data_IF_509093941966
#
_entry.id   IF_509093941966
#
_cell.length_a   1.000
_cell.length_b   1.000
_cell.length_c   1.000
_cell.angle_alpha   90.00
_cell.angle_beta   90.00
_cell.angle_gamma   90.00
#
_symmetry.space_group_name_H-M   'P 1'
#
loop_
_entity.id
_entity.type
_entity.pdbx_description
1 polymer ?
#
# COMPACT_ATOMS: atom_id res chain seq x y z
N UNK A 1 22.75 -3.29 -4.11
CA UNK A 1 22.61 -1.82 -4.25
C UNK A 1 21.82 -2.43 -5.93
N UNK A 2 21.77 -3.29 -6.43
CA UNK A 2 21.27 -3.23 -7.90
C UNK A 2 19.91 -4.00 -8.08
N UNK A 3 19.35 -4.24 -7.23
CA UNK A 3 17.80 -4.83 -7.55
C UNK A 3 16.92 -4.36 -7.39
N UNK A 4 16.40 -2.72 -6.85
CA UNK A 4 16.17 -1.99 -6.80
C UNK A 4 15.41 -0.73 -8.11
N UNK A 5 17.04 -0.66 -8.41
CA UNK A 5 17.15 -0.38 -10.21
C UNK A 5 16.58 -0.70 -10.78
N UNK A 6 16.36 -2.03 -11.16
CA UNK A 6 16.01 -2.96 -11.73
C UNK A 6 14.58 -3.12 -12.38
N UNK A 7 13.37 -2.36 -10.59
CA UNK A 7 12.22 -2.45 -10.76
C UNK A 7 11.52 -1.32 -10.95
N UNK A 8 12.13 0.17 -10.29
CA UNK A 8 11.56 0.93 -10.75
C UNK A 8 12.30 1.48 -12.57
N UNK A 9 12.87 0.43 -12.91
CA UNK A 9 12.85 0.89 -15.07
C UNK A 9 12.11 0.10 -15.52
N UNK A 10 11.12 -0.82 -14.68
CA UNK A 10 10.05 -0.99 -15.31
C UNK A 10 8.76 -0.60 -15.24
N UNK A 11 8.82 0.44 -14.02
CA UNK A 11 8.00 1.43 -13.97
C UNK A 11 7.99 2.34 -14.40
N UNK A 12 9.35 3.00 -14.62
CA UNK A 12 9.49 3.85 -15.45
C UNK A 12 9.47 3.93 -17.29
N UNK A 13 10.08 2.31 -17.57
CA UNK A 13 9.29 2.23 -18.80
C UNK A 13 8.22 1.77 -19.04
N UNK A 14 7.24 1.37 -18.62
CA UNK A 14 5.62 1.06 -18.41
C UNK A 14 5.51 2.21 -18.74
N UNK A 15 5.78 3.75 -17.73
CA UNK A 15 5.42 5.18 -17.84
C UNK A 15 5.74 5.73 -19.10
N UNK A 16 7.00 5.56 -19.65
CA UNK A 16 7.49 6.47 -20.89
C UNK A 16 6.75 5.87 -21.94
N UNK A 17 6.51 5.02 -22.04
CA UNK A 17 5.88 4.36 -23.10
C UNK A 17 4.29 4.81 -23.48
N UNK A 18 3.62 5.10 -22.74
CA UNK A 18 2.38 6.19 -22.54
C UNK A 18 2.61 7.45 -23.15
N UNK A 19 3.51 7.82 -23.65
CA UNK A 19 3.39 9.34 -24.49
C UNK A 19 2.58 10.35 -24.15
N UNK A 20 2.31 11.01 -22.78
CA UNK A 20 1.35 11.81 -22.49
C UNK A 20 1.75 13.15 -21.33
N UNK A 21 1.94 14.28 -21.68
CA UNK A 21 1.69 15.48 -21.56
C UNK A 21 0.95 15.94 -20.02
N UNK A 22 1.35 16.08 -18.76
CA UNK A 22 0.59 16.66 -17.85
C UNK A 22 -0.75 15.28 -17.66
N UNK A 23 -0.51 14.30 -17.11
CA UNK A 23 -1.41 13.20 -16.17
C UNK A 23 -0.77 12.80 -14.17
N UNK A 24 -1.66 12.97 -13.45
CA UNK A 24 -1.00 12.82 -12.45
C UNK A 24 -0.74 11.37 -11.78
N UNK A 25 -0.40 11.09 -11.04
CA UNK A 25 -0.38 9.79 -10.19
C UNK A 25 -1.13 10.20 -9.17
N UNK A 26 -2.50 9.64 -8.69
CA UNK A 26 -2.93 9.20 -7.57
C UNK A 26 -3.28 8.76 -6.44
N UNK A 27 -2.81 8.71 -5.40
CA UNK A 27 -2.41 8.41 -4.51
C UNK A 27 -3.69 8.39 -3.30
N UNK A 28 -4.16 6.85 -3.06
CA UNK A 28 -5.08 7.08 -1.60
C UNK A 28 -4.52 6.10 -0.67
N UNK A 29 -5.13 6.53 0.83
CA UNK A 29 -4.51 5.89 1.86
C UNK A 29 -6.22 6.30 2.41
N UNK A 30 -6.15 5.54 3.58
CA UNK A 30 -7.15 5.15 4.74
C UNK A 30 -7.47 6.35 5.90
N UNK A 31 -5.82 7.15 5.76
CA UNK A 31 -5.62 7.87 6.74
C UNK A 31 -4.75 9.12 6.09
N UNK A 32 -3.58 9.07 7.13
CA UNK A 32 -2.21 9.95 6.56
C UNK A 32 -0.73 9.18 6.85
N UNK A 33 -0.92 8.07 6.95
CA UNK A 33 -0.25 6.93 6.70
C UNK A 33 0.74 6.72 5.59
N UNK A 34 0.22 6.67 4.84
CA UNK A 34 -0.06 6.70 3.40
C UNK A 34 0.81 7.98 2.80
N UNK A 35 1.34 8.69 3.17
CA UNK A 35 2.10 9.96 3.29
C UNK A 35 3.56 9.42 2.76
N UNK A 36 4.20 8.23 3.82
CA UNK A 36 5.00 7.57 3.70
C UNK A 36 4.86 7.83 2.41
N UNK A 37 4.47 6.43 1.96
CA UNK A 37 4.60 6.14 0.55
C UNK A 37 4.24 7.21 -0.52
N UNK A 38 3.64 7.81 -0.29
CA UNK A 38 4.05 9.21 -1.25
C UNK A 38 5.51 10.08 -1.57
N UNK A 39 5.88 10.18 0.08
CA UNK A 39 7.30 10.88 -0.21
C UNK A 39 8.55 10.00 -0.58
N UNK A 40 8.40 8.72 -0.43
CA UNK A 40 9.13 7.58 -1.44
C UNK A 40 8.92 7.79 -2.63
N UNK A 41 7.77 7.72 -3.51
CA UNK A 41 7.20 8.08 -4.73
C UNK A 41 7.72 9.57 -5.08
N UNK A 42 7.65 10.45 -4.07
CA UNK A 42 7.90 11.68 -4.69
C UNK A 42 9.31 11.54 -5.18
N UNK A 43 10.35 11.13 -4.04
CA UNK A 43 11.78 10.77 -4.27
C UNK A 43 12.46 10.24 -5.36
N UNK A 44 11.55 9.09 -5.75
CA UNK A 44 12.12 8.29 -6.89
C UNK A 44 11.70 8.44 -8.66
N UNK A 45 10.54 9.32 -8.25
CA UNK A 45 10.08 10.42 -9.04
C UNK A 45 9.39 11.92 -9.23
N UNK A 46 10.93 12.42 -9.37
CA UNK A 46 10.90 14.27 -8.80
C UNK A 46 10.18 14.76 -9.86
N UNK A 47 9.79 14.41 -11.20
CA UNK A 47 8.99 15.23 -12.44
C UNK A 47 7.65 15.15 -12.06
N UNK A 48 7.48 13.91 -11.49
CA UNK A 48 5.66 13.38 -11.43
C UNK A 48 4.86 14.16 -10.47
N UNK A 49 4.00 14.85 -10.97
CA UNK A 49 2.66 15.32 -10.14
C UNK A 49 1.81 14.40 -9.49
N UNK A 50 1.89 14.54 -8.25
CA UNK A 50 0.72 13.65 -7.48
C UNK A 50 -0.48 14.27 -6.81
N UNK A 51 -1.84 13.45 -7.04
CA UNK A 51 -2.80 14.25 -5.97
C UNK A 51 -3.05 12.58 -4.85
N UNK A 52 -2.88 13.48 -3.71
CA UNK A 52 -3.29 12.59 -2.18
C UNK A 52 -4.67 13.03 -1.77
N UNK A 53 -5.17 11.28 -1.94
CA UNK A 53 -6.67 11.56 -0.94
C UNK A 53 -6.47 10.43 0.65
N UNK A 54 -6.21 11.22 1.70
CA UNK A 54 -6.35 10.46 2.78
C UNK A 54 -7.98 10.37 3.61
N UNK A 55 -8.67 9.12 3.76
CA UNK A 55 -10.29 9.40 4.40
C UNK A 55 -9.68 9.19 5.65
N UNK A 56 -9.30 10.01 6.32
CA UNK A 56 -9.68 10.21 7.84
C UNK A 56 -10.72 10.81 8.28
N UNK A 57 -11.73 10.86 7.66
CA UNK A 57 -13.52 10.87 8.10
C UNK A 57 -13.44 9.13 8.57
N UNK A 58 -12.99 8.11 8.54
CA UNK A 58 -13.60 6.65 8.11
C UNK A 58 -12.41 5.71 8.72
N UNK A 59 -11.04 6.24 9.13
CA UNK A 59 -10.17 5.55 9.71
C UNK A 59 -10.15 5.13 11.05
N UNK A 60 -9.56 4.14 11.31
CA UNK A 60 -8.92 3.31 11.01
C UNK A 60 -9.20 2.22 10.07
N UNK A 61 -9.34 1.63 8.73
CA UNK A 61 -10.02 0.52 8.13
C UNK A 61 -9.41 -0.47 8.51
N UNK A 62 -8.84 -0.71 9.50
CA UNK A 62 -8.10 -2.18 10.19
C UNK A 62 -9.09 -2.78 10.54
N UNK A 63 -9.90 -2.10 11.77
CA UNK A 63 -10.86 -3.08 12.18
C UNK A 63 -11.74 -3.15 11.44
N UNK A 64 -12.39 -2.38 9.91
CA UNK A 64 -13.78 -2.42 9.35
C UNK A 64 -13.76 -3.93 8.70
N UNK A 65 -14.96 -4.19 8.34
CA UNK A 65 -15.16 -5.23 7.18
C UNK A 65 -14.52 -5.63 5.81
N UNK A 66 -14.26 -6.24 5.32
CA UNK A 66 -13.80 -6.41 3.96
C UNK A 66 -14.90 -5.64 2.95
N UNK A 67 -15.93 -5.63 3.45
CA UNK A 67 -17.10 -5.21 2.30
C UNK A 67 -17.06 -3.70 2.43
N UNK A 68 -16.60 -3.03 3.52
CA UNK A 68 -16.78 -1.69 4.07
C UNK A 68 -15.78 -0.92 3.27
N UNK A 69 -14.13 -1.77 3.35
CA UNK A 69 -13.09 -1.40 2.85
C UNK A 69 -13.26 -0.85 1.94
N UNK A 70 -13.91 -2.27 0.77
CA UNK A 70 -14.02 -1.90 -0.95
C UNK A 70 -14.56 -0.59 -1.03
N UNK A 71 -16.00 -0.68 -0.02
CA UNK A 71 -16.86 0.01 -0.08
C UNK A 71 -16.24 1.85 -0.57
N UNK A 72 -15.47 1.92 0.43
CA UNK A 72 -14.98 2.99 1.35
C UNK A 72 -13.66 3.76 -0.14
N UNK A 73 -12.92 2.10 -0.73
CA UNK A 73 -12.24 2.67 -1.61
C UNK A 73 -12.57 2.77 -3.03
N UNK A 74 -13.76 2.42 -3.01
CA UNK A 74 -14.49 2.82 -4.42
C UNK A 74 -14.93 3.80 -4.53
N UNK A 75 -15.35 4.48 -3.34
CA UNK A 75 -15.81 5.87 -3.63
C UNK A 75 -14.56 6.87 -3.17
N UNK A 76 -13.51 6.61 -2.62
CA UNK A 76 -12.29 7.81 -2.92
C UNK A 76 -11.43 7.48 -4.47
N UNK A 77 -11.69 6.01 -5.18
CA UNK A 77 -11.42 6.02 -6.27
C UNK A 77 -12.51 7.00 -7.22
N UNK A 78 -13.78 6.72 -6.92
CA UNK A 78 -14.36 7.73 -7.62
C UNK A 78 -14.06 9.40 -7.66
N UNK A 79 -13.96 9.70 -6.39
CA UNK A 79 -13.49 10.93 -6.16
C UNK A 79 -11.93 11.21 -6.80
N UNK A 80 -10.88 10.55 -6.82
CA UNK A 80 -9.46 10.52 -7.54
C UNK A 80 -10.13 10.40 -8.92
N UNK A 81 -10.73 9.94 -9.46
CA UNK A 81 -11.29 9.83 -11.27
C UNK A 81 -11.74 11.41 -11.62
N UNK A 82 -12.55 12.11 -10.65
CA UNK A 82 -12.03 13.89 -11.61
C UNK A 82 -10.75 14.21 -11.74
N UNK A 83 -9.71 13.90 -11.46
CA UNK A 83 -8.20 14.29 -11.51
C UNK A 83 -8.15 13.37 -13.10
N UNK A 84 -6.86 14.01 -13.57
CA UNK A 84 -6.43 13.30 -15.20
C UNK A 84 -5.53 12.42 -14.47
N UNK A 85 -5.89 11.05 -13.91
CA UNK A 85 -4.82 10.46 -13.85
C UNK A 85 -4.48 9.56 -14.78
N UNK A 86 -2.90 9.09 -14.75
CA UNK A 86 -1.97 7.87 -15.19
C UNK A 86 -1.84 6.70 -14.68
N UNK A 87 -2.14 6.85 -13.08
CA UNK A 87 -2.01 5.98 -12.36
C UNK A 87 -2.46 6.25 -10.88
N UNK A 88 -3.23 4.73 -10.56
CA UNK A 88 -3.56 5.32 -9.22
C UNK A 88 -2.56 4.06 -7.95
N UNK A 89 -2.71 4.86 -7.13
CA UNK A 89 -1.81 3.64 -5.97
C UNK A 89 -2.64 3.50 -4.92
N UNK A 90 -2.94 2.50 -4.62
CA UNK A 90 -3.49 2.35 -2.97
C UNK A 90 -2.33 2.63 -2.02
N UNK A 91 -1.96 3.03 -1.47
CA UNK A 91 -0.89 3.12 -0.21
C UNK A 91 -1.47 2.49 1.44
N UNK A 92 -2.73 2.48 1.28
CA UNK A 92 -3.54 1.64 2.50
C UNK A 92 -3.47 0.33 2.27
N UNK A 93 -2.15 -0.37 3.24
CA UNK A 93 -2.12 -1.85 3.36
C UNK A 93 -3.45 -2.70 3.27
N UNK A 94 -4.45 -1.82 4.41
CA UNK A 94 -5.93 -2.62 4.38
C UNK A 94 -6.54 -2.56 3.14
N UNK A 95 -6.75 -1.20 2.84
CA UNK A 95 -7.76 -1.28 1.25
C UNK A 95 -6.63 -2.22 -0.03
N UNK A 96 -5.29 -2.47 0.18
CA UNK A 96 -4.72 -2.73 -0.79
C UNK A 96 -4.70 -4.51 -0.90
N UNK A 97 -5.06 -5.36 0.11
CA UNK A 97 -5.38 -6.11 0.64
C UNK A 97 -6.57 -7.21 0.26
N UNK A 98 -7.69 -6.36 0.19
CA UNK A 98 -9.22 -6.64 0.18
C UNK A 98 -9.92 -5.70 -0.87
N UNK A 99 -9.41 -4.91 -1.54
CA UNK A 99 -10.08 -3.31 -2.25
C UNK A 99 -9.11 -3.50 -3.68
N UNK A 100 -8.57 -4.05 -4.01
CA UNK A 100 -7.22 -3.77 -5.35
C UNK A 100 -7.73 -4.89 -6.03
N UNK A 101 -9.04 -5.62 -6.49
CA UNK A 101 -9.54 -6.39 -7.79
C UNK A 101 -10.55 -5.17 -8.05
N UNK A 102 -11.67 -5.03 -7.09
CA UNK A 102 -12.58 -3.88 -6.70
C UNK A 102 -12.29 -3.12 -7.63
N UNK A 103 -11.08 -2.27 -7.09
CA UNK A 103 -10.49 -0.97 -7.82
C UNK A 103 -9.95 -1.14 -9.12
N UNK A 104 -9.37 -2.02 -9.41
CA UNK A 104 -9.02 -2.09 -11.08
C UNK A 104 -10.06 -2.42 -11.68
N UNK A 105 -11.47 -3.21 -11.38
CA UNK A 105 -12.38 -3.68 -12.39
C UNK A 105 -13.26 -1.43 -12.55
N UNK A 106 -12.92 -0.86 -11.49
CA UNK A 106 -13.76 0.25 -11.29
C UNK A 106 -13.09 1.62 -12.42
N UNK A 107 -11.87 0.99 -12.54
CA UNK A 107 -10.98 2.20 -13.63
C UNK A 107 -10.01 1.32 -14.31
N UNK A 108 -10.72 0.54 -15.28
CA UNK A 108 -10.03 -0.67 -16.03
C UNK A 108 -8.79 0.48 -17.10
N UNK A 109 -8.99 1.38 -17.29
CA UNK A 109 -8.31 2.15 -18.49
C UNK A 109 -7.11 2.73 -17.28
N UNK A 110 -6.63 2.48 -16.21
CA UNK A 110 -5.73 3.32 -15.37
C UNK A 110 -5.44 2.61 -14.35
N UNK A 111 -4.00 2.05 -14.67
CA UNK A 111 -3.02 1.36 -13.89
C UNK A 111 -3.27 1.56 -12.71
N UNK A 112 -3.64 0.19 -11.88
CA UNK A 112 -3.68 0.38 -10.27
C UNK A 112 -2.91 -0.78 -9.82
N UNK A 113 -2.23 0.32 -8.52
CA UNK A 113 -1.49 -0.40 -7.76
C UNK A 113 -1.10 -0.85 -6.60
N UNK A 114 -1.15 -1.39 -5.52
CA UNK A 114 -1.09 -1.54 -4.62
C UNK A 114 0.05 -2.03 -3.91
N UNK A 115 0.57 -2.15 -2.21
CA UNK A 115 1.63 -2.11 -1.67
C UNK A 115 1.73 -3.33 -1.18
N UNK A 116 0.71 -4.68 -0.87
CA UNK A 116 1.15 -6.06 -0.90
C UNK A 116 2.18 -6.61 -1.35
N UNK A 117 2.10 -6.30 -3.05
CA UNK A 117 2.67 -6.95 -3.69
C UNK A 117 4.21 -6.76 -3.66
N UNK A 118 4.47 -5.03 -3.57
CA UNK A 118 6.00 -5.23 -3.58
C UNK A 118 6.58 -5.40 -2.35
N UNK A 119 5.46 -5.09 -1.62
CA UNK A 119 6.23 -5.32 0.20
C UNK A 119 6.93 -6.51 0.03
N UNK A 120 5.76 -7.96 -0.11
CA UNK A 120 6.04 -9.41 -0.24
C UNK A 120 7.25 -9.38 -0.81
N UNK A 121 7.67 -8.87 -2.10
CA UNK A 121 8.64 -9.14 -3.13
C UNK A 121 9.65 -8.72 -2.25
N UNK A 122 9.69 -7.68 -2.21
CA UNK A 122 11.09 -6.93 -0.76
C UNK A 122 11.11 -7.84 0.40
N UNK A 123 10.42 -8.47 1.33
CA UNK A 123 10.60 -9.21 2.09
C UNK A 123 11.22 -10.60 1.72
N UNK A 124 10.92 -11.29 0.77
CA UNK A 124 11.46 -12.49 0.08
C UNK A 124 12.74 -12.06 -0.68
N UNK A 125 12.81 -10.87 -1.13
CA UNK A 125 14.40 -10.90 -1.87
C UNK A 125 15.48 -10.64 -0.67
N UNK A 126 14.96 -9.86 0.70
CA UNK A 126 16.16 -9.66 1.92
C UNK A 126 15.82 -10.52 2.65
N UNK A 127 15.17 -11.63 3.09
CA UNK A 127 15.12 -13.03 3.94
C UNK A 127 15.80 -14.20 3.25
N UNK A 128 17.36 -14.36 4.23
CA UNK A 128 17.87 -15.21 3.81
C UNK A 128 17.61 -16.78 4.50
N UNK A 129 16.97 -16.48 5.25
CA UNK A 129 16.71 -18.14 6.33
C UNK A 129 15.00 -18.22 6.03
N UNK A 130 14.17 -17.45 5.01
CA UNK A 130 13.02 -17.85 4.94
C UNK A 130 11.42 -17.84 5.84
N UNK A 131 12.33 -16.91 6.89
CA UNK A 131 11.56 -16.59 8.10
C UNK A 131 11.28 -15.03 7.97
N UNK A 132 9.50 -15.02 7.66
CA UNK A 132 9.56 -13.71 7.18
C UNK A 132 8.49 -13.33 8.89
N UNK A 133 8.58 -11.81 9.20
CA UNK A 133 7.26 -11.66 9.99
C UNK A 133 6.70 -10.31 9.56
N UNK A 134 5.24 -10.20 9.52
CA UNK A 134 4.68 -9.41 8.82
C UNK A 134 3.66 -8.64 10.10
N UNK A 135 4.08 -7.31 10.29
CA UNK A 135 3.39 -7.13 11.33
C UNK A 135 2.14 -5.74 10.50
N UNK A 136 1.19 -6.07 10.78
CA UNK A 136 0.10 -5.02 10.45
C UNK A 136 -1.66 -4.66 10.94
N UNK A 137 -2.35 -4.46 10.66
CA UNK A 137 -3.35 -4.09 11.36
C UNK A 137 -4.11 -5.39 11.09
N UNK A 138 -5.53 -5.28 11.91
CA UNK A 138 -6.12 -6.82 12.41
C UNK A 138 -6.61 -7.43 10.83
N UNK A 139 -7.31 -6.81 10.24
CA UNK A 139 -7.50 -6.48 8.47
C UNK A 139 -6.90 -6.85 7.71
N UNK A 140 -5.71 -6.89 7.86
CA UNK A 140 -4.49 -7.10 7.12
C UNK A 140 -4.08 -8.36 7.06
N UNK A 141 -3.76 -8.49 8.84
CA UNK A 141 -3.63 -9.96 9.06
C UNK A 141 -4.47 -11.01 9.00
N UNK A 142 -5.99 -11.32 9.11
CA UNK A 142 -6.60 -11.33 8.81
C UNK A 142 -7.17 -12.11 7.34
N UNK A 143 -7.05 -10.72 6.48
CA UNK A 143 -7.01 -11.37 5.26
C UNK A 143 -6.06 -12.14 4.21
N UNK A 144 -5.11 -12.05 5.06
CA UNK A 144 -4.30 -13.61 4.24
C UNK A 144 -3.00 -12.51 3.85
N UNK A 145 -3.42 -11.29 2.41
CA UNK A 145 -2.82 -10.67 1.57
C UNK A 145 -1.17 -11.11 1.78
N UNK A 146 -0.53 -10.87 2.47
CA UNK A 146 0.93 -10.42 2.38
C UNK A 146 1.56 -12.52 2.76
N UNK A 147 0.24 -13.56 3.61
CA UNK A 147 1.04 -14.78 3.27
C UNK A 147 0.60 -15.21 2.16
N UNK A 148 -0.03 -15.20 1.25
CA UNK A 148 -0.37 -15.64 0.16
C UNK A 148 1.07 -14.92 -1.14
N UNK A 149 0.85 -13.60 -1.04
CA UNK A 149 1.76 -13.44 -1.65
C UNK A 149 3.37 -13.75 -1.39
N UNK A 150 4.24 -13.54 0.10
CA UNK A 150 4.64 -14.03 -0.23
C UNK A 150 4.79 -15.75 -0.50
N UNK A 151 4.01 -16.48 -0.22
CA UNK A 151 4.24 -17.86 -0.50
C UNK A 151 4.07 -18.48 -1.87
N UNK A 152 3.11 -17.35 -2.92
CA UNK A 152 3.65 -17.75 -4.20
C UNK A 152 4.86 -17.12 -4.27
N UNK A 153 6.22 -16.39 -4.27
CA UNK A 153 7.35 -15.96 -4.44
C UNK A 153 8.09 -16.73 -4.04
N UNK A 154 8.26 -17.78 -2.49
CA UNK A 154 8.53 -18.30 -2.20
C UNK A 154 8.17 -19.59 -1.38
N UNK A 155 7.45 -20.62 -1.80
CA UNK A 155 6.57 -21.44 -1.41
C UNK A 155 6.96 -22.35 0.08
N UNK A 156 8.11 -22.14 0.29
CA UNK A 156 8.68 -22.52 1.57
C UNK A 156 9.15 -21.78 2.47
N UNK A 157 8.61 -20.52 2.55
CA UNK A 157 8.71 -19.59 3.59
C UNK A 157 7.68 -19.56 4.52
N UNK A 158 8.13 -19.57 6.09
CA UNK A 158 7.48 -19.44 7.23
C UNK A 158 7.18 -17.80 7.40
N UNK A 159 5.66 -18.03 7.22
CA UNK A 159 5.45 -16.41 7.80
C UNK A 159 4.94 -16.45 8.81
N UNK A 160 4.88 -15.28 9.61
CA UNK A 160 4.50 -15.07 11.06
C UNK A 160 4.08 -13.85 10.85
N UNK A 161 2.52 -13.54 10.74
CA UNK A 161 1.87 -12.63 10.85
C UNK A 161 1.11 -12.39 11.88
N UNK A 162 1.19 -11.08 12.34
CA UNK A 162 1.14 -10.67 14.09
C UNK A 162 0.24 -9.26 13.75
N UNK A 163 -1.20 -9.31 14.43
CA UNK A 163 -1.63 -7.89 14.18
C UNK A 163 -1.33 -6.68 15.41
N UNK A 164 -1.10 -5.60 15.24
CA UNK A 164 -0.78 -4.86 16.02
C UNK A 164 -1.56 -3.99 15.66
N UNK A 165 -2.61 -3.99 16.71
CA UNK A 165 -4.30 -3.04 16.62
C UNK A 165 -3.72 -1.51 17.37
N UNK A 166 -2.86 -0.76 18.35
CA UNK A 166 -2.31 -0.03 18.54
C UNK A 166 -1.67 0.85 17.96
N UNK A 167 -0.74 0.24 17.05
CA UNK A 167 0.14 1.07 16.64
C UNK A 167 -0.16 2.41 15.59
N UNK A 168 -1.46 2.21 14.83
CA UNK A 168 -1.71 3.09 14.26
C UNK A 168 -1.96 4.09 14.82
N UNK A 169 -2.77 4.30 16.08
CA UNK A 169 -3.14 5.33 16.62
C UNK A 169 -2.29 5.94 17.46
N UNK A 170 -0.91 4.68 18.16
CA UNK A 170 -0.04 5.25 18.97
C UNK A 170 0.80 6.43 17.81
N UNK A 171 1.39 5.92 16.67
CA UNK A 171 1.79 6.61 15.14
C UNK A 171 1.52 8.23 14.97
N UNK A 172 0.05 8.09 15.07
CA UNK A 172 -0.77 9.28 14.70
C UNK A 172 -0.86 9.73 15.36
N UNK A 173 -0.54 9.88 16.56
CA UNK A 173 -0.43 10.44 18.05
C UNK A 173 1.00 11.23 18.65
N UNK A 174 1.98 10.49 17.35
CA UNK A 174 3.41 10.21 17.56
C UNK A 174 4.32 10.28 18.79
N UNK A 175 3.80 9.01 19.33
CA UNK A 175 3.49 7.93 20.37
C UNK A 175 4.85 7.21 19.97
N UNK A 176 5.95 7.42 19.53
CA UNK A 176 6.86 6.44 18.92
C UNK A 176 7.84 5.64 19.65
N UNK A 177 7.84 6.39 21.41
CA UNK A 177 9.15 5.76 21.88
C UNK A 177 8.56 5.57 23.47
N UNK A 178 9.13 5.27 24.40
CA UNK A 178 8.66 4.95 25.64
C UNK A 178 8.13 4.16 26.15
N UNK A 179 7.68 4.34 27.35
CA UNK A 179 6.99 2.65 28.19
C UNK A 179 5.64 2.49 27.38
N UNK A 180 4.97 3.49 26.75
CA UNK A 180 3.64 3.27 26.31
C UNK A 180 4.29 2.06 25.17
N UNK A 181 4.67 2.73 24.22
CA UNK A 181 5.10 2.22 23.47
C UNK A 181 6.40 1.02 22.72
N UNK A 182 6.85 0.80 24.24
CA UNK A 182 7.37 -0.31 24.62
C UNK A 182 6.10 -2.13 24.78
N UNK A 183 5.32 -1.47 25.49
CA UNK A 183 4.46 -2.02 25.71
C UNK A 183 3.65 -2.65 25.53
N UNK A 184 3.46 -1.80 24.48
CA UNK A 184 2.41 -2.74 22.95
C UNK A 184 2.71 -3.13 21.97
N UNK A 185 4.50 -3.48 21.88
CA UNK A 185 5.03 -3.77 20.88
C UNK A 185 5.37 -5.70 21.05
#
# INVERSE_FOLDING_TARGET
MGRAAARLSSLRESLRIMGVSARMIGVFDSGVGGLTVLRALAAELPAEQFVYLGDTARLPYGTKSAETVVRYALQATAALAAFPLKCLVIACNTASAVALPAVRARIASVPVIGVIEPGAEAACAASNCGHIAVIATEGTVRGGAYQQAIRRRRPEAQVTAVPAPLFVALAEEGVCEGPIAEAVA
#
